data_IF_688426802872
#
_entry.id   IF_688426802872
#
_cell.length_a   1.000
_cell.length_b   1.000
_cell.length_c   1.000
_cell.angle_alpha   90.00
_cell.angle_beta   90.00
_cell.angle_gamma   90.00
#
_symmetry.space_group_name_H-M   'P 1'
#
loop_
_entity.id
_entity.type
_entity.pdbx_description
1 polymer ?
#
# COMPACT_ATOMS: atom_id res chain seq x y z
N UNK A 1 -25.04 13.89 7.65
CA UNK A 1 -23.67 13.93 7.70
C UNK A 1 -22.90 12.92 8.20
N UNK A 2 -23.40 11.95 8.97
CA UNK A 2 -22.85 10.53 9.40
C UNK A 2 -22.47 9.42 8.43
N UNK A 3 -23.59 9.13 7.12
CA UNK A 3 -23.20 8.37 5.95
C UNK A 3 -22.31 8.58 5.20
N UNK A 4 -22.08 9.73 5.00
CA UNK A 4 -21.09 10.33 4.07
C UNK A 4 -19.39 9.71 4.52
N UNK A 5 -19.10 10.02 6.01
CA UNK A 5 -18.42 9.74 6.88
C UNK A 5 -17.92 8.08 6.38
N UNK A 6 -19.31 7.67 7.15
CA UNK A 6 -18.85 6.28 6.88
C UNK A 6 -18.66 5.65 5.79
N UNK A 7 -18.70 6.20 4.53
CA UNK A 7 -19.19 5.11 3.16
C UNK A 7 -17.10 5.90 2.82
N UNK A 8 -16.80 7.07 3.36
CA UNK A 8 -15.19 7.60 3.10
C UNK A 8 -14.58 6.64 4.04
N UNK A 9 -14.50 5.99 5.66
CA UNK A 9 -14.05 5.25 5.97
C UNK A 9 -14.27 4.21 5.53
N UNK A 10 -14.79 3.53 5.20
CA UNK A 10 -15.24 2.21 4.16
C UNK A 10 -14.27 1.81 2.80
N UNK A 11 -14.60 3.21 2.08
CA UNK A 11 -13.52 3.52 0.73
C UNK A 11 -11.72 3.58 1.35
N UNK A 12 -11.85 4.23 2.37
CA UNK A 12 -9.86 4.06 2.51
C UNK A 12 -9.37 2.89 3.21
N UNK A 13 -10.88 2.01 3.72
CA UNK A 13 -10.28 0.47 4.27
C UNK A 13 -10.39 -0.36 2.97
N UNK A 14 -10.89 0.02 2.21
CA UNK A 14 -10.98 -0.84 0.73
C UNK A 14 -9.73 -0.56 -0.20
N UNK A 15 -9.33 0.71 0.09
CA UNK A 15 -8.35 0.97 -0.94
C UNK A 15 -7.08 0.82 0.56
N UNK A 16 -6.57 1.06 1.63
CA UNK A 16 -5.50 0.48 2.07
C UNK A 16 -5.12 -1.20 1.85
N UNK A 17 -6.22 -1.91 1.68
CA UNK A 17 -6.32 -3.44 1.58
C UNK A 17 -6.18 -3.62 -0.19
N UNK A 18 -6.48 -2.85 -0.79
CA UNK A 18 -5.88 -3.24 -2.13
C UNK A 18 -4.55 -2.62 -2.26
N UNK A 19 -4.00 -1.74 -1.92
CA UNK A 19 -2.65 -0.97 -1.69
C UNK A 19 -1.43 -2.21 -1.15
N UNK A 20 -1.94 -3.04 -0.11
CA UNK A 20 -1.35 -4.03 0.47
C UNK A 20 -1.24 -5.34 -0.60
N UNK A 21 -2.30 -5.77 -1.01
CA UNK A 21 -2.12 -6.76 -2.30
C UNK A 21 -1.48 -6.19 -3.51
N UNK A 22 -1.58 -5.39 -3.55
CA UNK A 22 -0.60 -4.83 -4.38
C UNK A 22 1.03 -5.21 -4.74
N UNK A 23 1.25 -4.06 -3.16
CA UNK A 23 2.70 -4.76 -2.66
C UNK A 23 3.32 -5.67 -2.33
N UNK A 24 2.38 -6.96 -2.26
CA UNK A 24 2.46 -8.35 -2.04
C UNK A 24 2.68 -8.87 -3.51
N UNK A 25 2.00 -8.67 -4.51
CA UNK A 25 2.13 -8.67 -6.05
C UNK A 25 3.88 -8.93 -5.87
N UNK A 26 3.98 -7.42 -6.17
CA UNK A 26 5.50 -6.84 -6.42
C UNK A 26 6.21 -8.07 -5.71
N UNK A 27 6.03 -8.10 -4.25
CA UNK A 27 7.29 -8.25 -3.79
C UNK A 27 7.35 -9.98 -4.06
N UNK A 28 6.55 -10.54 -4.55
CA UNK A 28 6.44 -11.86 -5.31
C UNK A 28 7.13 -12.60 -6.81
N UNK A 29 7.91 -10.77 -7.42
CA UNK A 29 8.32 -10.57 -8.29
C UNK A 29 9.86 -11.15 -7.81
N UNK A 30 10.24 -12.20 -8.56
CA UNK A 30 12.00 -12.71 -8.42
C UNK A 30 12.55 -12.49 -9.96
N UNK A 31 12.88 -11.28 -10.42
CA UNK A 31 13.49 -11.20 -11.61
C UNK A 31 14.40 -11.79 -11.77
N UNK A 32 15.38 -12.35 -10.94
CA UNK A 32 16.87 -12.75 -10.98
C UNK A 32 16.80 -13.89 -11.67
N UNK A 33 15.93 -14.96 -11.86
CA UNK A 33 16.15 -16.35 -12.33
C UNK A 33 15.79 -16.05 -13.52
N UNK A 34 15.18 -15.11 -14.23
CA UNK A 34 14.92 -14.34 -15.34
C UNK A 34 15.71 -14.15 -15.93
N UNK A 35 16.29 -13.12 -15.65
CA UNK A 35 17.87 -12.22 -16.16
C UNK A 35 19.18 -13.23 -16.38
N UNK A 36 19.23 -14.02 -15.10
CA UNK A 36 20.12 -15.20 -15.43
C UNK A 36 20.25 -15.88 -16.63
N UNK A 37 18.93 -16.64 -16.72
CA UNK A 37 18.43 -17.19 -17.83
C UNK A 37 18.52 -16.34 -19.41
N UNK A 38 18.51 -15.10 -19.54
CA UNK A 38 18.56 -14.39 -20.51
C UNK A 38 20.18 -14.62 -20.87
N UNK A 39 21.01 -14.27 -19.54
CA UNK A 39 22.52 -13.44 -19.44
C UNK A 39 22.81 -15.30 -19.88
N UNK A 40 22.42 -16.58 -19.69
CA UNK A 40 23.10 -17.84 -20.13
C UNK A 40 22.52 -17.96 -22.01
N UNK A 41 21.69 -17.53 -21.95
CA UNK A 41 21.13 -18.04 -23.18
C UNK A 41 21.99 -16.79 -24.47
N UNK A 42 22.50 -15.49 -23.85
CA UNK A 42 22.79 -14.59 -24.76
C UNK A 42 24.18 -14.06 -24.64
N UNK A 43 25.29 -15.00 -23.92
CA UNK A 43 26.70 -14.35 -23.15
C UNK A 43 27.65 -13.49 -23.92
N UNK A 44 27.38 -13.55 -24.69
CA UNK A 44 28.61 -12.58 -25.95
C UNK A 44 27.33 -11.66 -26.83
N UNK A 45 25.91 -11.20 -25.80
CA UNK A 45 25.47 -10.35 -26.52
C UNK A 45 25.20 -8.96 -25.47
N UNK A 46 25.12 -7.82 -26.13
CA UNK A 46 25.02 -6.58 -25.36
C UNK A 46 23.51 -6.81 -24.04
N UNK A 47 22.94 -7.59 -24.73
CA UNK A 47 21.92 -7.95 -23.95
C UNK A 47 22.12 -8.48 -23.42
N UNK A 48 22.72 -9.97 -22.93
CA UNK A 48 23.34 -11.11 -21.86
C UNK A 48 24.09 -10.36 -21.24
N UNK A 49 25.12 -8.88 -21.01
CA UNK A 49 25.15 -8.07 -20.55
C UNK A 49 24.80 -7.75 -19.32
N UNK A 50 24.18 -7.05 -20.09
CA UNK A 50 22.87 -5.72 -19.34
C UNK A 50 21.85 -6.51 -18.65
N UNK A 51 21.11 -8.28 -18.65
CA UNK A 51 20.66 -8.88 -17.89
C UNK A 51 21.41 -9.41 -16.54
N UNK A 52 22.97 -9.82 -17.08
CA UNK A 52 23.69 -10.32 -16.26
C UNK A 52 23.86 -8.96 -14.74
N UNK A 53 23.84 -7.66 -14.85
CA UNK A 53 24.16 -5.85 -14.28
C UNK A 53 22.76 -5.83 -13.44
N UNK A 54 21.33 -5.64 -14.49
CA UNK A 54 20.44 -5.17 -14.03
C UNK A 54 19.48 -6.39 -12.82
N UNK A 55 20.17 -7.32 -12.19
CA UNK A 55 19.09 -8.37 -11.27
C UNK A 55 19.14 -7.05 -10.18
N UNK A 56 20.47 -6.82 -9.31
CA UNK A 56 20.36 -6.78 -8.36
C UNK A 56 19.57 -4.95 -8.19
N UNK A 57 19.95 -4.14 -9.47
CA UNK A 57 19.11 -2.57 -9.28
C UNK A 57 17.72 -2.81 -9.46
N UNK A 58 16.80 -3.86 -10.02
CA UNK A 58 15.60 -4.11 -10.18
C UNK A 58 15.24 -4.77 -9.01
N UNK A 59 15.83 -5.66 -8.78
CA UNK A 59 15.44 -6.13 -6.90
C UNK A 59 15.46 -5.04 -5.72
N UNK A 60 15.87 -4.09 -6.19
CA UNK A 60 16.15 -2.95 -4.98
C UNK A 60 14.79 -2.33 -5.35
N UNK A 61 14.92 -1.67 -6.26
CA UNK A 61 13.60 -1.12 -6.91
C UNK A 61 12.07 -1.51 -6.62
N UNK A 62 11.86 -2.56 -7.04
CA UNK A 62 10.77 -3.41 -6.49
C UNK A 62 10.68 -3.61 -5.24
N UNK A 63 11.79 -3.65 -3.74
CA UNK A 63 12.00 -3.85 -3.19
C UNK A 63 11.34 -2.75 -2.28
N UNK A 64 11.70 -0.91 -2.96
CA UNK A 64 11.67 -0.04 -2.38
C UNK A 64 9.92 0.26 -2.63
N UNK A 65 9.54 -0.11 -3.65
CA UNK A 65 8.07 0.11 -4.01
C UNK A 65 7.29 -0.56 -3.52
N UNK A 66 7.27 -1.56 -3.02
CA UNK A 66 6.58 -2.60 -2.04
C UNK A 66 6.92 -1.98 -0.35
N UNK A 67 8.17 -1.35 -0.01
CA UNK A 67 7.57 -0.30 1.04
C UNK A 67 7.29 1.00 1.14
N UNK A 68 7.20 1.66 -0.28
CA UNK A 68 6.76 2.65 -0.49
C UNK A 68 4.85 2.33 -0.22
N UNK A 69 4.78 1.38 -0.77
CA UNK A 69 3.08 0.89 -1.01
C UNK A 69 2.53 0.97 0.81
N UNK A 70 3.45 -0.50 1.39
CA UNK A 70 3.04 -0.45 2.38
C UNK A 70 3.04 0.59 3.67
N UNK A 71 3.86 1.77 3.46
CA UNK A 71 3.86 2.88 4.00
C UNK A 71 2.45 3.95 3.73
N UNK A 72 2.42 3.66 2.82
CA UNK A 72 0.91 4.40 2.10
C UNK A 72 -0.70 3.75 2.92
N UNK A 73 -0.61 2.38 2.69
CA UNK A 73 -1.93 1.79 3.15
C UNK A 73 -1.56 2.17 5.06
N UNK A 74 -0.49 1.81 5.20
CA UNK A 74 -0.57 2.75 6.95
C UNK A 74 -0.92 3.50 7.16
N UNK A 75 -0.19 4.88 6.53
CA UNK A 75 -1.29 6.11 6.47
C UNK A 75 -2.75 6.51 5.81
N UNK A 76 -3.11 5.25 4.80
CA UNK A 76 -4.34 5.15 4.85
C UNK A 76 -5.12 4.70 6.03
N UNK A 77 -4.36 3.73 7.03
CA UNK A 77 -5.07 3.05 8.02
C UNK A 77 -5.69 4.11 8.99
N UNK A 78 -4.34 5.01 8.99
CA UNK A 78 -4.36 6.17 10.41
C UNK A 78 -5.14 6.91 10.43
N UNK A 79 -5.07 7.30 9.00
CA UNK A 79 -6.55 8.55 8.75
C UNK A 79 -7.52 8.17 8.67
N UNK A 80 -8.12 6.63 8.43
CA UNK A 80 -9.14 6.07 8.62
C UNK A 80 -9.58 6.10 10.24
N UNK A 81 -8.42 5.40 11.15
CA UNK A 81 -8.52 5.50 13.04
C UNK A 81 -9.08 6.84 13.25
N UNK A 82 -8.55 7.99 12.40
CA UNK A 82 -8.65 9.85 13.03
C UNK A 82 -10.19 9.84 12.98
N UNK A 83 -10.82 9.55 11.45
CA UNK A 83 -12.03 9.64 11.29
C UNK A 83 -13.01 8.98 11.97
N UNK A 84 -12.75 7.41 12.52
CA UNK A 84 -13.94 7.11 13.78
C UNK A 84 -13.82 7.40 15.04
N UNK A 85 -12.56 7.99 15.28
CA UNK A 85 -12.29 8.76 16.76
C UNK A 85 -12.64 10.12 16.40
N UNK A 86 -13.01 10.80 15.71
CA UNK A 86 -14.09 11.99 15.48
C UNK A 86 -15.27 12.01 15.61
N UNK A 87 -15.75 10.76 14.60
CA UNK A 87 -16.87 10.43 14.75
C UNK A 87 -17.48 10.17 16.16
N UNK A 88 -16.94 9.28 16.75
CA UNK A 88 -17.06 9.03 18.16
C UNK A 88 -17.03 10.34 19.25
N UNK A 89 -15.98 11.07 18.72
CA UNK A 89 -15.94 12.45 19.36
C UNK A 89 -17.27 13.16 19.48
N UNK A 90 -17.77 13.21 18.33
CA UNK A 90 -18.94 14.16 17.79
C UNK A 90 -20.55 13.36 18.68
N UNK A 91 -20.11 12.14 17.90
CA UNK A 91 -21.81 11.43 19.08
C UNK A 91 -21.53 11.45 20.49
N UNK A 92 -20.27 11.30 21.16
CA UNK A 92 -20.15 11.59 22.45
C UNK A 92 -20.90 13.18 22.71
N UNK A 93 -20.29 14.26 22.22
CA UNK A 93 -20.72 15.32 22.59
C UNK A 93 -22.49 15.58 22.17
N UNK A 94 -22.63 15.28 21.37
CA UNK A 94 -24.59 15.22 20.49
C UNK A 94 -25.31 14.79 21.73
N UNK A 95 -24.77 13.69 21.89
CA UNK A 95 -26.00 13.06 23.22
C UNK A 95 -25.67 13.45 24.69
N UNK A 96 -24.39 14.26 25.23
CA UNK A 96 -24.44 14.87 25.75
C UNK A 96 -25.45 16.38 25.82
N UNK A 97 -25.37 17.14 24.65
CA UNK A 97 -25.99 18.15 24.54
C UNK A 97 -27.80 17.60 24.50
N UNK A 98 -28.03 16.43 24.11
CA UNK A 98 -29.48 16.31 23.90
C UNK A 98 -29.85 15.82 25.65
N UNK A 99 -29.17 15.37 25.90
CA UNK A 99 -29.58 14.91 27.86
C UNK A 99 -28.91 15.88 28.73
N UNK A 100 -28.33 16.84 28.52
CA UNK A 100 -28.35 17.79 29.63
C UNK A 100 -29.69 18.98 29.43
N UNK A 101 -30.10 18.91 28.15
CA UNK A 101 -31.29 20.04 27.85
C UNK A 101 -32.32 19.29 28.53
N UNK A 102 -33.10 18.42 29.25
CA UNK A 102 -34.30 17.35 29.76
C UNK A 102 -34.05 17.90 31.19
#
# INVERSE_FOLDING_TARGET
MTEMLRADIAALRIMAAGIRNEADAIASIDPVAHLAQVAQAMPNSATGAAASTLAEPLLTALGRMTTQLNALADTTDHATATYEDAEQALKTQLDTYLHTTS
#
